data_IF_872766065474
#
_entry.id   IF_872766065474
#
_cell.length_a   1.000
_cell.length_b   1.000
_cell.length_c   1.000
_cell.angle_alpha   90.00
_cell.angle_beta   90.00
_cell.angle_gamma   90.00
#
_symmetry.space_group_name_H-M   'P 1'
#
loop_
_entity.id
_entity.type
_entity.pdbx_description
1 polymer ?
#
# COMPACT_ATOMS: atom_id res chain seq x y z
N UNK A 1 3.86 8.91 -8.75
CA UNK A 1 3.26 8.12 -7.94
C UNK A 1 3.90 7.79 -6.80
N UNK A 2 4.35 7.19 -5.59
CA UNK A 2 5.37 6.22 -4.74
C UNK A 2 5.24 5.09 -5.49
N UNK A 3 6.04 4.45 -5.37
CA UNK A 3 5.99 3.12 -5.50
C UNK A 3 5.30 2.11 -4.59
N UNK A 4 5.08 2.18 -3.40
CA UNK A 4 3.98 1.82 -2.65
C UNK A 4 2.70 2.21 -2.74
N UNK A 5 2.55 3.20 -3.30
CA UNK A 5 1.04 3.87 -3.81
C UNK A 5 0.76 2.77 -4.75
N UNK A 6 1.59 2.89 -5.75
CA UNK A 6 1.52 1.52 -7.11
C UNK A 6 1.11 0.28 -6.50
N UNK A 7 1.64 -0.02 -6.17
CA UNK A 7 1.98 -1.59 -5.65
C UNK A 7 0.51 -1.83 -4.92
N UNK A 8 -0.02 -1.03 -3.98
CA UNK A 8 -0.85 -1.31 -2.68
C UNK A 8 -2.19 -1.06 -3.98
N UNK A 9 -2.46 -0.02 -5.02
CA UNK A 9 -3.72 0.36 -5.87
C UNK A 9 -3.35 -1.25 -7.16
N UNK A 10 -2.77 -1.39 -7.05
CA UNK A 10 -2.74 -2.85 -7.95
C UNK A 10 -3.21 -4.26 -6.89
N UNK A 11 -2.59 -4.17 -5.72
CA UNK A 11 -3.21 -5.22 -4.92
C UNK A 11 -4.49 -5.29 -4.73
N UNK A 12 -5.14 -4.06 -4.35
CA UNK A 12 -6.88 -3.52 -4.37
C UNK A 12 -7.65 -3.86 -5.43
N UNK A 13 -6.84 -3.58 -6.99
CA UNK A 13 -7.53 -3.92 -8.18
C UNK A 13 -7.54 -5.65 -8.53
N UNK A 14 -6.49 -6.50 -7.64
CA UNK A 14 -6.60 -7.83 -7.80
C UNK A 14 -7.73 -8.20 -7.19
N UNK A 15 -7.50 -8.05 -5.90
CA UNK A 15 -8.98 -8.88 -4.69
C UNK A 15 -10.28 -7.89 -5.15
N UNK A 16 -10.51 -6.98 -5.57
CA UNK A 16 -11.43 -6.67 -5.77
C UNK A 16 -12.11 -7.55 -7.42
N UNK A 17 -11.03 -7.76 -8.34
CA UNK A 17 -11.51 -8.42 -9.64
C UNK A 17 -11.77 -9.35 -8.77
N UNK A 18 -11.04 -10.42 -8.37
CA UNK A 18 -11.08 -11.81 -7.39
C UNK A 18 -12.34 -12.14 -7.16
N UNK A 19 -13.31 -11.32 -6.50
CA UNK A 19 -14.05 -11.44 -5.68
C UNK A 19 -15.65 -11.29 -6.42
N UNK A 20 -15.16 -10.84 -8.17
CA UNK A 20 -16.07 -10.86 -9.35
C UNK A 20 -16.22 -12.41 -10.25
N UNK A 21 -15.28 -12.99 -10.31
CA UNK A 21 -14.74 -14.16 -11.15
C UNK A 21 -16.02 -15.25 -10.49
N UNK A 22 -15.82 -16.24 -11.50
CA UNK A 22 -16.74 -17.50 -11.47
C UNK A 22 -16.50 -18.52 -9.91
N UNK A 23 -17.04 -19.09 -9.50
CA UNK A 23 -16.39 -20.32 -8.15
C UNK A 23 -15.49 -20.83 -8.66
N UNK A 24 -15.42 -21.52 -9.94
CA UNK A 24 -14.37 -22.59 -10.09
C UNK A 24 -12.80 -21.95 -10.45
N UNK A 25 -12.85 -20.53 -10.51
CA UNK A 25 -11.90 -19.40 -11.05
C UNK A 25 -11.37 -19.01 -9.55
N UNK A 26 -12.58 -18.69 -8.90
CA UNK A 26 -12.15 -17.93 -7.33
C UNK A 26 -11.65 -19.03 -6.28
N UNK A 27 -12.28 -19.87 -7.00
CA UNK A 27 -11.25 -21.44 -5.51
C UNK A 27 -9.67 -21.07 -5.78
N UNK A 28 -9.28 -20.86 -6.62
CA UNK A 28 -7.36 -20.27 -6.76
C UNK A 28 -7.11 -19.47 -5.91
N UNK A 29 -8.21 -18.20 -5.49
CA UNK A 29 -7.60 -17.48 -4.75
C UNK A 29 -7.53 -17.86 -3.11
N UNK A 30 -8.89 -18.74 -3.30
CA UNK A 30 -9.55 -19.56 -1.51
C UNK A 30 -8.16 -19.86 -1.56
N UNK A 31 -7.62 -20.76 -1.96
CA UNK A 31 -6.52 -21.87 -1.84
C UNK A 31 -5.73 -21.17 -1.29
N UNK A 32 -5.02 -20.14 -1.70
CA UNK A 32 -3.75 -19.02 -1.33
C UNK A 32 -4.25 -18.15 -0.56
N UNK A 33 -5.40 -18.45 0.25
CA UNK A 33 -5.80 -17.09 1.60
C UNK A 33 -4.99 -16.53 1.87
N UNK A 34 -4.19 -17.25 3.06
CA UNK A 34 -2.42 -16.99 3.66
C UNK A 34 -1.71 -16.12 2.70
N UNK A 35 -1.39 -16.31 1.60
CA UNK A 35 -0.68 -15.17 0.84
C UNK A 35 -1.22 -14.01 0.54
N UNK A 36 -2.89 -14.31 0.71
CA UNK A 36 -3.68 -12.75 0.35
C UNK A 36 -3.25 -11.70 1.59
N UNK A 37 -3.41 -12.83 2.99
CA UNK A 37 -3.23 -12.03 3.95
C UNK A 37 -2.27 -11.46 4.05
N UNK A 38 -0.72 -12.25 3.70
CA UNK A 38 -0.09 -11.84 4.17
C UNK A 38 0.85 -10.33 2.98
N UNK A 39 0.26 -10.74 2.14
CA UNK A 39 0.17 -9.38 0.35
C UNK A 39 -0.31 -8.14 1.40
N UNK A 40 -1.24 -8.27 1.97
CA UNK A 40 -2.25 -7.37 2.33
C UNK A 40 -1.53 -6.83 3.81
N UNK A 41 -1.17 -7.23 4.84
CA UNK A 41 -1.06 -7.15 6.05
C UNK A 41 0.44 -6.02 5.37
N UNK A 42 1.44 -6.84 4.70
CA UNK A 42 2.50 -5.98 4.10
C UNK A 42 2.02 -4.77 3.38
N UNK A 43 1.39 -4.52 2.69
CA UNK A 43 1.18 -2.78 2.07
C UNK A 43 0.48 -1.96 3.13
N UNK A 44 0.03 -2.72 4.39
CA UNK A 44 -0.67 -1.42 5.66
C UNK A 44 0.74 -1.32 6.15
N UNK A 45 1.31 -2.36 6.47
CA UNK A 45 2.86 -1.84 7.19
C UNK A 45 3.34 -0.75 6.23
N UNK A 46 3.45 -1.36 5.17
CA UNK A 46 5.00 0.02 4.14
C UNK A 46 2.81 1.43 4.19
N UNK A 47 1.95 1.30 3.98
CA UNK A 47 1.37 2.43 3.73
C UNK A 47 1.13 3.18 5.74
N UNK A 48 1.57 2.11 6.52
CA UNK A 48 1.50 2.94 8.36
C UNK A 48 2.81 3.78 8.85
N UNK A 49 4.29 2.89 7.85
CA UNK A 49 5.32 3.70 8.17
C UNK A 49 6.34 4.65 6.62
N UNK A 50 5.29 5.26 6.05
CA UNK A 50 4.97 5.66 4.70
C UNK A 50 6.03 7.55 5.50
N UNK A 51 5.12 8.09 6.21
CA UNK A 51 5.62 9.18 6.85
C UNK A 51 6.72 9.34 7.43
N UNK A 52 6.64 8.23 8.32
CA UNK A 52 8.17 8.49 8.89
C UNK A 52 9.43 8.54 7.76
N UNK A 53 9.42 7.26 6.72
CA UNK A 53 10.13 7.14 5.41
C UNK A 53 9.99 8.23 5.18
N UNK A 54 9.32 9.34 4.57
CA UNK A 54 9.56 10.33 3.63
C UNK A 54 10.14 11.38 4.45
N UNK A 55 9.97 11.47 5.79
CA UNK A 55 10.25 12.71 6.53
C UNK A 55 12.39 11.95 6.69
N UNK A 56 12.65 10.99 6.83
CA UNK A 56 13.81 10.16 6.58
C UNK A 56 14.64 10.58 5.21
N UNK A 57 13.99 10.50 4.15
CA UNK A 57 13.73 11.18 3.30
C UNK A 57 14.40 12.22 2.88
N UNK A 58 13.54 13.28 3.50
CA UNK A 58 13.64 14.55 3.40
C UNK A 58 15.08 15.40 3.60
N UNK A 59 15.03 14.43 4.99
CA UNK A 59 16.13 14.88 5.97
C UNK A 59 17.31 14.63 5.27
N UNK A 60 17.78 13.27 4.86
CA UNK A 60 19.03 13.44 4.04
C UNK A 60 18.85 14.22 2.82
N UNK A 61 17.93 14.28 2.03
CA UNK A 61 18.18 15.06 1.09
C UNK A 61 18.52 16.70 0.92
N UNK A 62 17.63 17.05 2.65
CA UNK A 62 18.43 18.57 2.96
C UNK A 62 20.12 18.06 3.61
N UNK A 63 20.64 17.12 4.20
CA UNK A 63 22.22 17.13 4.33
C UNK A 63 22.86 17.07 3.51
N UNK A 64 22.58 16.39 2.46
CA UNK A 64 23.28 16.26 0.77
C UNK A 64 23.19 17.12 0.57
N UNK A 65 22.46 18.34 0.82
CA UNK A 65 22.33 19.78 0.11
C UNK A 65 23.10 20.80 0.76
N UNK A 66 23.00 20.16 1.74
CA UNK A 66 23.92 21.37 2.72
C UNK A 66 25.43 20.87 2.47
N UNK A 67 26.02 19.64 2.25
CA UNK A 67 26.88 19.32 2.42
C UNK A 67 27.78 19.74 1.20
N UNK A 68 27.27 20.07 0.16
CA UNK A 68 27.48 20.40 -1.47
C UNK A 68 26.52 21.42 -2.22
N UNK A 69 26.77 22.78 -1.56
CA UNK A 69 26.35 23.60 -1.86
C UNK A 69 26.68 24.21 -3.38
N UNK A 70 27.80 23.56 -3.87
CA UNK A 70 28.30 24.44 -5.20
C UNK A 70 27.66 22.75 -6.32
N UNK A 71 27.27 22.43 -6.00
CA UNK A 71 26.26 21.25 -7.12
C UNK A 71 24.86 22.07 -7.23
N UNK A 72 24.94 22.98 -7.95
CA UNK A 72 23.68 24.09 -9.02
C UNK A 72 23.30 23.08 -9.73
N UNK A 73 21.93 22.47 -9.28
CA UNK A 73 20.82 22.56 -9.89
C UNK A 73 20.61 22.07 -11.05
N UNK A 74 21.44 21.61 -11.90
CA UNK A 74 21.41 20.68 -13.11
C UNK A 74 20.45 19.39 -12.86
N UNK A 75 18.92 19.69 -11.94
CA UNK A 75 18.22 18.70 -12.63
C UNK A 75 17.71 18.62 -13.76
N UNK A 76 18.19 18.06 -14.39
CA UNK A 76 17.44 18.27 -16.24
C UNK A 76 16.27 17.42 -16.02
N UNK A 77 15.61 17.67 -15.49
CA UNK A 77 13.75 18.01 -15.77
C UNK A 77 13.26 18.85 -16.40
N UNK A 78 13.56 19.42 -17.92
CA UNK A 78 12.91 19.88 -19.14
C UNK A 78 13.38 21.00 -19.05
N UNK A 79 14.50 21.48 -18.54
CA UNK A 79 15.86 22.70 -19.31
C UNK A 79 15.00 23.81 -18.87
N UNK A 80 14.25 23.60 -17.79
CA UNK A 80 13.95 25.17 -16.62
C UNK A 80 14.47 25.37 -15.35
N UNK A 81 15.23 25.60 -14.97
CA UNK A 81 15.64 26.06 -13.44
C UNK A 81 14.59 25.89 -12.27
N UNK A 82 14.38 24.61 -12.09
CA UNK A 82 13.96 24.42 -10.27
C UNK A 82 13.93 25.64 -9.44
N UNK A 83 12.37 26.29 -9.22
CA UNK A 83 12.61 27.19 -8.65
C UNK A 83 13.22 26.85 -6.96
N UNK A 84 14.37 27.58 -6.47
CA UNK A 84 14.83 27.50 -5.27
C UNK A 84 13.70 27.57 -4.18
N UNK A 85 13.84 26.42 -3.11
CA UNK A 85 12.76 26.19 -2.32
C UNK A 85 12.13 25.07 -1.99
N UNK A 86 11.85 24.39 -3.33
CA UNK A 86 10.29 23.54 -3.77
C UNK A 86 11.03 21.84 -3.31
N UNK A 87 10.57 21.70 -2.03
CA UNK A 87 11.73 19.73 -2.03
C UNK A 87 11.38 18.79 -3.17
N UNK A 88 12.57 18.47 -3.00
CA UNK A 88 12.93 17.35 -4.49
C UNK A 88 11.86 16.62 -4.65
N UNK A 89 11.12 16.14 -3.75
CA UNK A 89 10.02 14.99 -3.83
C UNK A 89 8.57 15.68 -2.88
N UNK A 90 7.53 15.85 -3.82
CA UNK A 90 6.16 15.58 -2.98
C UNK A 90 5.92 14.56 -2.71
N UNK A 91 5.73 14.65 -1.42
CA UNK A 91 5.19 13.55 -0.27
C UNK A 91 3.58 13.25 -1.04
N UNK A 92 2.94 12.17 -1.05
CA UNK A 92 1.82 11.37 -1.03
C UNK A 92 1.08 11.96 0.39
N UNK A 93 -0.40 12.25 0.38
CA UNK A 93 -0.96 13.31 1.14
C UNK A 93 -1.70 12.34 2.02
N UNK A 94 -1.55 12.44 3.31
CA UNK A 94 -2.40 11.88 4.45
C UNK A 94 -3.69 11.05 4.10
N UNK A 95 -4.53 12.25 3.20
CA UNK A 95 -5.72 11.43 3.35
C UNK A 95 -5.67 10.90 1.80
N UNK A 96 -4.80 11.00 1.18
CA UNK A 96 -4.82 9.25 0.50
C UNK A 96 -4.23 8.44 0.69
N UNK A 97 -3.16 8.57 1.68
CA UNK A 97 -3.21 7.02 2.35
C UNK A 97 -4.31 6.71 3.06
N UNK A 98 -4.61 7.39 3.81
CA UNK A 98 -6.28 6.71 4.49
C UNK A 98 -7.01 6.61 3.92
N UNK A 99 -7.40 6.75 2.25
CA UNK A 99 -8.14 5.99 1.49
C UNK A 99 -7.71 4.82 0.89
N UNK A 100 -6.54 4.84 0.95
CA UNK A 100 -6.08 3.45 0.37
C UNK A 100 -5.49 2.66 1.23
N UNK A 101 -5.58 2.46 2.66
CA UNK A 101 -5.72 1.78 3.62
C UNK A 101 -7.18 0.83 3.54
N UNK A 102 -8.31 2.43 3.58
CA UNK A 102 -9.60 1.87 3.96
C UNK A 102 -10.19 0.80 2.76
N UNK A 103 -9.57 1.19 1.78
CA UNK A 103 -9.93 0.51 0.46
C UNK A 103 -9.17 -1.07 0.44
N UNK A 104 -8.19 -1.25 0.65
CA UNK A 104 -7.31 -2.12 0.82
C UNK A 104 -8.01 -3.01 2.08
N UNK A 105 -8.02 -3.06 3.08
CA UNK A 105 -8.68 -3.39 4.06
C UNK A 105 -10.39 -3.89 3.45
N UNK A 106 -11.35 -2.98 2.89
CA UNK A 106 -12.36 -3.44 2.39
C UNK A 106 -12.34 -4.38 1.57
N UNK A 107 -11.54 -4.49 0.69
CA UNK A 107 -11.09 -5.86 -0.90
C UNK A 107 -10.86 -6.67 -0.11
N UNK A 108 -9.78 -6.93 0.88
CA UNK A 108 -9.74 -7.89 1.78
C UNK A 108 -11.13 -8.57 2.73
N UNK A 109 -11.58 -7.61 3.33
CA UNK A 109 -12.76 -8.39 3.51
C UNK A 109 -13.98 -8.54 3.12
N UNK A 110 -13.92 -8.41 1.77
CA UNK A 110 -14.41 -8.72 0.83
C UNK A 110 -14.17 -10.21 0.38
N UNK A 111 -13.04 -10.26 -0.31
CA UNK A 111 -12.54 -11.70 -0.49
C UNK A 111 -13.01 -12.93 0.73
N UNK A 112 -12.66 -12.53 2.13
CA UNK A 112 -12.71 -13.65 2.96
C UNK A 112 -13.76 -13.72 2.86
N UNK A 113 -15.50 -13.06 3.22
CA UNK A 113 -16.63 -13.04 3.31
C UNK A 113 -17.08 -13.69 1.63
N UNK A 114 -16.65 -13.47 0.78
CA UNK A 114 -16.74 -14.41 -0.41
C UNK A 114 -16.19 -15.86 -0.53
N UNK A 115 -14.98 -16.39 0.56
CA UNK A 115 -14.55 -17.32 1.06
C UNK A 115 -15.46 -18.08 1.90
N UNK A 116 -16.92 -17.47 2.65
CA UNK A 116 -17.54 -17.98 3.55
C UNK A 116 -18.98 -18.42 2.80
N UNK A 117 -18.83 -17.55 1.89
CA UNK A 117 -20.57 -17.76 1.06
C UNK A 117 -19.99 -18.93 0.10
N UNK A 118 -18.88 -18.94 -0.68
CA UNK A 118 -18.95 -20.21 -0.98
C UNK A 118 -18.10 -21.56 -0.85
N UNK A 119 -18.44 -21.56 0.96
CA UNK A 119 -18.11 -22.67 1.06
C UNK A 119 -16.67 -23.36 1.66
N UNK A 120 -15.73 -22.05 0.78
CA UNK A 120 -14.43 -22.39 0.89
C UNK A 120 -13.62 -22.08 2.24
N UNK A 121 -14.19 -22.08 3.37
CA UNK A 121 -13.61 -21.92 4.73
C UNK A 121 -14.71 -21.21 5.43
N UNK A 122 -14.21 -22.03 6.55
CA UNK A 122 -15.69 -22.17 7.58
C UNK A 122 -15.25 -20.33 8.24
N UNK A 123 -17.00 -19.82 8.80
CA UNK A 123 -17.12 -18.62 9.24
C UNK A 123 -15.70 -18.50 10.67
N UNK A 124 -15.53 -19.14 11.08
CA UNK A 124 -14.55 -19.64 12.94
C UNK A 124 -13.50 -19.29 11.80
N UNK A 125 -12.61 -19.91 10.76
CA UNK A 125 -11.74 -19.29 9.95
C UNK A 125 -11.56 -18.09 9.37
N UNK A 126 -12.19 -17.66 8.93
CA UNK A 126 -12.46 -16.01 8.48
C UNK A 126 -11.91 -15.14 9.86
N UNK A 127 -13.38 -14.93 10.76
CA UNK A 127 -12.78 -14.57 11.76
C UNK A 127 -11.34 -14.75 12.71
N UNK A 128 -10.55 -15.60 12.81
CA UNK A 128 -9.87 -16.05 13.35
C UNK A 128 -8.71 -15.31 12.52
N UNK A 129 -8.52 -14.96 10.90
CA UNK A 129 -7.93 -14.58 9.97
C UNK A 129 -8.13 -13.22 9.86
N UNK A 130 -9.19 -12.54 9.96
CA UNK A 130 -9.38 -11.42 10.22
C UNK A 130 -9.13 -10.55 11.93
N UNK A 131 -8.99 -11.05 12.63
CA UNK A 131 -8.47 -10.62 14.03
C UNK A 131 -7.27 -10.84 13.27
N UNK A 132 -6.48 -11.67 13.39
CA UNK A 132 -5.29 -11.51 12.87
C UNK A 132 -4.40 -10.22 12.04
N UNK A 133 -5.29 -10.13 11.24
CA UNK A 133 -5.16 -9.30 10.16
C UNK A 133 -4.92 -7.92 11.38
N UNK A 134 -6.26 -7.56 11.82
CA UNK A 134 -6.41 -6.22 12.36
C UNK A 134 -5.47 -6.17 13.36
N UNK A 135 -4.64 -7.24 14.16
CA UNK A 135 -3.23 -7.27 14.92
C UNK A 135 -2.20 -6.73 14.75
N UNK A 136 -2.50 -7.34 13.23
CA UNK A 136 -0.53 -7.50 12.72
C UNK A 136 -0.84 -5.84 12.00
N UNK A 137 -2.51 -4.88 11.91
CA UNK A 137 -1.92 -3.95 10.87
C UNK A 137 -2.68 -2.46 12.22
N UNK A 138 -2.50 -2.66 13.36
CA UNK A 138 -2.50 -2.12 14.27
C UNK A 138 -1.36 -1.43 14.47
N UNK A 139 -1.24 -0.20 14.53
CA UNK A 139 0.75 0.49 14.95
C UNK A 139 0.92 0.00 16.84
#
# INVERSE_FOLDING_TARGET
MSYMTDVTNSLCRTLEKAVTLLPHQFAGYAANLNFWQSEVAHCMVLLNGYYDRFKTIQAAEEDYKNRHPSSESQSYESGKPRAAGLPLRRGVKNSELVELKLRLETAFDRLVRRCVEEQMISPAAAQTMLREFHRSTDP
#
